data_IF_711015679750
#
_entry.id   IF_711015679750
#
_cell.length_a   1.000
_cell.length_b   1.000
_cell.length_c   1.000
_cell.angle_alpha   90.00
_cell.angle_beta   90.00
_cell.angle_gamma   90.00
#
_symmetry.space_group_name_H-M   'P 1'
#
loop_
_entity.id
_entity.type
_entity.pdbx_description
1 polymer ?
#
# COMPACT_ATOMS: atom_id res chain seq x y z
N UNK A 1 12.62 -16.68 42.64
CA UNK A 1 11.21 -17.19 41.87
C UNK A 1 10.96 -15.97 40.67
N UNK A 2 11.62 -14.61 40.62
CA UNK A 2 11.86 -13.67 40.13
C UNK A 2 12.42 -13.55 38.62
N UNK A 3 13.24 -14.41 37.88
CA UNK A 3 13.69 -14.44 36.89
C UNK A 3 13.15 -14.83 35.85
N UNK A 4 11.53 -15.21 35.80
CA UNK A 4 11.03 -16.14 34.98
C UNK A 4 10.04 -14.95 34.08
N UNK A 5 9.69 -13.56 35.03
CA UNK A 5 9.15 -12.60 34.21
C UNK A 5 9.93 -11.79 33.48
N UNK A 6 11.07 -11.51 33.64
CA UNK A 6 11.64 -10.63 33.34
C UNK A 6 12.36 -10.95 31.58
N UNK A 7 12.62 -12.30 31.62
CA UNK A 7 12.83 -12.95 30.48
C UNK A 7 11.42 -13.33 29.46
N UNK A 8 10.62 -13.12 30.13
CA UNK A 8 9.28 -13.19 28.65
C UNK A 8 8.80 -11.80 28.45
N UNK A 9 9.20 -10.93 29.24
CA UNK A 9 9.04 -9.39 28.91
C UNK A 9 9.88 -9.12 28.02
N UNK A 10 10.82 -9.27 27.94
CA UNK A 10 12.38 -9.60 27.16
C UNK A 10 12.35 -9.99 25.43
N UNK A 11 11.55 -11.30 25.34
CA UNK A 11 10.62 -11.85 24.22
C UNK A 11 9.73 -11.35 23.31
N UNK A 12 8.56 -10.63 24.09
CA UNK A 12 7.76 -9.99 23.72
C UNK A 12 7.88 -8.43 23.16
N UNK A 13 8.64 -7.95 24.24
CA UNK A 13 9.69 -6.39 23.67
C UNK A 13 10.22 -7.31 21.49
N UNK A 14 10.76 -8.37 21.50
CA UNK A 14 11.79 -8.70 20.64
C UNK A 14 10.67 -8.99 19.46
N UNK A 15 9.78 -9.54 20.01
CA UNK A 15 8.64 -10.11 18.82
C UNK A 15 7.85 -8.40 18.40
N UNK A 16 7.69 -7.57 19.25
CA UNK A 16 7.02 -6.08 18.95
C UNK A 16 8.03 -5.46 17.78
N UNK A 17 9.12 -5.77 18.11
CA UNK A 17 9.95 -4.81 17.05
C UNK A 17 10.41 -5.49 15.96
N UNK A 18 10.29 -6.91 15.97
CA UNK A 18 9.78 -7.56 14.97
C UNK A 18 8.99 -7.13 13.93
N UNK A 19 7.80 -7.22 14.93
CA UNK A 19 6.28 -6.54 13.90
C UNK A 19 6.24 -5.17 13.61
N UNK A 20 6.75 -4.32 14.51
CA UNK A 20 7.25 -3.12 13.72
C UNK A 20 8.16 -3.05 12.74
N UNK A 21 9.01 -3.94 12.11
CA UNK A 21 9.73 -4.03 11.29
C UNK A 21 9.19 -4.65 10.25
N UNK A 22 8.14 -5.41 10.53
CA UNK A 22 7.11 -6.08 9.26
C UNK A 22 6.04 -5.32 8.58
N UNK A 23 5.61 -4.46 9.70
CA UNK A 23 4.90 -3.14 9.16
C UNK A 23 5.30 -2.03 8.40
N UNK A 24 6.78 -2.26 8.39
CA UNK A 24 7.70 -0.95 7.96
C UNK A 24 7.37 -0.97 6.69
N UNK A 25 7.94 -3.00 5.82
CA UNK A 25 8.05 -3.26 5.01
C UNK A 25 6.99 -3.12 4.39
N UNK A 26 6.13 -3.91 4.69
CA UNK A 26 4.43 -3.76 4.04
C UNK A 26 4.19 -2.24 3.50
N UNK A 27 4.08 -1.28 4.30
CA UNK A 27 4.27 0.12 4.00
C UNK A 27 4.95 0.60 2.92
N UNK A 28 6.34 -0.18 2.81
CA UNK A 28 6.44 0.25 1.66
C UNK A 28 6.79 0.14 0.53
N UNK A 29 6.21 -1.22 0.87
CA UNK A 29 5.46 -1.81 -0.84
C UNK A 29 4.36 -1.65 -1.33
N UNK A 30 3.30 -1.17 -0.35
CA UNK A 30 1.88 -0.25 -0.32
C UNK A 30 2.49 1.15 -1.07
N UNK A 31 3.18 1.90 -0.50
CA UNK A 31 3.69 3.07 -1.13
C UNK A 31 4.43 2.78 -2.48
N UNK A 32 4.95 1.81 -2.90
CA UNK A 32 5.87 1.19 -4.30
C UNK A 32 4.13 0.99 -5.31
N UNK A 33 3.66 0.39 -4.43
CA UNK A 33 2.23 -0.03 -5.42
C UNK A 33 1.44 1.67 -5.91
N UNK A 34 1.19 2.07 -5.00
CA UNK A 34 0.40 3.26 -5.17
C UNK A 34 1.16 3.99 -5.95
N UNK A 35 2.90 4.53 -6.37
CA UNK A 35 3.76 5.35 -7.01
C UNK A 35 3.44 4.38 -8.26
N UNK A 36 3.06 2.57 -8.54
CA UNK A 36 3.12 2.59 -9.96
C UNK A 36 1.71 2.70 -10.46
N UNK A 37 0.78 2.59 -9.59
CA UNK A 37 -0.57 3.01 -10.02
C UNK A 37 -0.86 4.54 -10.84
N UNK A 38 -0.20 5.30 -10.09
CA UNK A 38 -0.15 6.62 -10.56
C UNK A 38 0.46 6.65 -12.03
N UNK A 39 1.58 6.27 -12.44
CA UNK A 39 2.04 6.02 -13.03
C UNK A 39 1.33 5.32 -14.52
N UNK A 40 0.66 4.20 -13.70
CA UNK A 40 -0.01 3.51 -14.82
C UNK A 40 -1.63 4.51 -15.39
N UNK A 41 -1.96 5.09 -14.13
CA UNK A 41 -3.45 6.04 -14.90
C UNK A 41 -2.37 6.81 -15.59
N UNK A 42 -1.65 7.90 -15.58
CA UNK A 42 -0.65 8.59 -16.54
C UNK A 42 0.15 8.34 -17.59
N UNK A 43 0.22 6.33 -17.97
CA UNK A 43 0.10 6.01 -18.97
C UNK A 43 -1.25 6.07 -20.16
N UNK A 44 -2.17 5.53 -18.97
CA UNK A 44 -3.57 5.39 -19.75
C UNK A 44 -4.24 6.34 -20.23
N UNK A 45 -3.82 7.74 -19.29
CA UNK A 45 -4.48 8.89 -19.86
C UNK A 45 -3.91 9.63 -21.41
N UNK A 46 -2.54 9.01 -21.39
CA UNK A 46 -1.72 9.50 -22.47
C UNK A 46 -1.79 8.68 -23.93
N UNK A 47 -2.47 7.09 -23.29
CA UNK A 47 -3.33 6.62 -24.65
C UNK A 47 -4.63 6.95 -24.76
N UNK A 48 -5.58 7.73 -23.83
CA UNK A 48 -6.91 7.96 -24.06
C UNK A 48 -6.64 9.44 -25.34
N UNK A 49 -5.59 10.09 -25.20
CA UNK A 49 -5.39 11.35 -26.05
C UNK A 49 -4.73 10.95 -27.03
N UNK A 50 -4.50 9.61 -27.30
CA UNK A 50 -3.74 9.63 -28.57
C UNK A 50 -4.47 8.66 -29.21
N UNK A 51 -5.79 8.14 -28.56
CA UNK A 51 -6.90 7.41 -28.70
C UNK A 51 -7.76 8.10 -29.78
N UNK A 52 -7.98 9.43 -28.96
CA UNK A 52 -8.54 10.99 -29.21
C UNK A 52 -8.37 11.36 -30.69
N UNK A 53 -6.70 11.59 -31.05
CA UNK A 53 -6.54 11.46 -31.73
C UNK A 53 -6.28 11.15 -33.36
N UNK A 54 -6.44 9.19 -32.86
CA UNK A 54 -6.48 8.50 -34.17
C UNK A 54 -7.94 8.64 -34.79
N UNK A 55 -8.94 9.60 -33.93
CA UNK A 55 -10.09 9.51 -34.53
C UNK A 55 -11.27 8.29 -33.85
N UNK A 56 -11.77 8.00 -35.19
CA UNK A 56 -12.71 6.20 -35.62
C UNK A 56 -11.75 5.72 -35.12
N UNK A 57 -10.63 5.66 -36.03
CA UNK A 57 -9.55 4.22 -36.29
C UNK A 57 -9.15 3.81 -34.43
N UNK A 58 -9.33 4.85 -33.38
CA UNK A 58 -8.74 4.70 -31.83
C UNK A 58 -9.63 4.43 -31.13
N UNK A 59 -10.97 4.28 -31.32
CA UNK A 59 -12.08 4.12 -30.56
C UNK A 59 -12.30 2.71 -29.79
N UNK A 60 -11.39 1.77 -30.34
CA UNK A 60 -11.23 0.43 -29.44
C UNK A 60 -10.06 0.65 -28.55
N UNK A 61 -9.01 1.46 -28.41
CA UNK A 61 -8.20 1.68 -28.19
C UNK A 61 -8.64 2.85 -26.92
N UNK A 62 -9.37 3.56 -26.79
CA UNK A 62 -9.99 4.35 -25.98
C UNK A 62 -10.11 3.43 -24.57
N UNK A 63 -11.73 2.45 -25.15
CA UNK A 63 -12.02 1.81 -24.45
C UNK A 63 -11.13 1.25 -22.62
N UNK A 64 -9.97 0.48 -23.75
CA UNK A 64 -8.92 0.18 -23.16
C UNK A 64 -8.59 0.52 -22.41
N UNK A 65 -7.72 2.30 -22.79
CA UNK A 65 -7.04 3.04 -22.18
C UNK A 65 -8.30 3.51 -20.72
N UNK A 66 -9.54 3.51 -21.05
CA UNK A 66 -10.37 3.92 -19.85
C UNK A 66 -10.21 3.01 -18.99
N UNK A 67 -10.30 1.19 -19.18
CA UNK A 67 -10.54 1.01 -18.44
C UNK A 67 -8.98 0.36 -17.29
N UNK A 68 -8.20 0.66 -17.70
CA UNK A 68 -6.88 0.92 -17.45
C UNK A 68 -6.80 2.07 -16.68
N UNK A 69 -7.07 3.02 -17.18
CA UNK A 69 -7.50 3.95 -16.13
C UNK A 69 -8.33 4.06 -14.72
N UNK A 70 -9.37 2.99 -14.99
CA UNK A 70 -10.16 2.81 -13.97
C UNK A 70 -9.71 2.07 -12.94
N UNK A 71 -9.23 0.93 -13.42
CA UNK A 71 -8.32 -0.30 -12.32
C UNK A 71 -7.20 0.87 -11.32
N UNK A 72 -6.25 1.76 -12.44
CA UNK A 72 -4.94 2.12 -11.88
C UNK A 72 -5.57 3.07 -10.84
N UNK A 73 -6.78 4.09 -10.84
CA UNK A 73 -7.17 4.35 -9.80
C UNK A 73 -8.01 3.49 -8.50
N UNK A 74 -8.34 2.17 -8.76
CA UNK A 74 -8.91 1.29 -7.61
C UNK A 74 -7.70 0.98 -7.51
N UNK A 75 -6.40 0.64 -8.02
CA UNK A 75 -5.10 -0.20 -7.08
C UNK A 75 -5.28 1.01 -6.10
N UNK A 76 -4.63 2.84 -7.03
CA UNK A 76 -4.91 3.59 -6.02
C UNK A 76 -5.30 3.56 -4.53
N UNK A 77 -6.54 3.73 -4.38
CA UNK A 77 -7.77 3.49 -3.21
C UNK A 77 -7.26 1.87 -2.66
N UNK A 78 -6.82 0.94 -2.94
CA UNK A 78 -6.77 0.10 -2.44
C UNK A 78 -5.60 0.04 -1.33
N UNK A 79 -4.22 0.61 -2.08
CA UNK A 79 -3.08 0.85 -1.55
C UNK A 79 -3.15 1.99 -0.64
N UNK A 80 -4.14 2.96 -0.38
CA UNK A 80 -3.79 3.85 0.64
C UNK A 80 -5.32 3.48 1.38
N UNK A 81 -5.88 2.59 1.39
CA UNK A 81 -6.44 1.39 2.48
C UNK A 81 -5.74 0.77 3.29
N UNK A 82 -4.90 0.14 3.21
CA UNK A 82 -3.27 -0.78 2.96
C UNK A 82 -2.71 0.67 4.10
N UNK A 83 -2.44 1.43 3.32
CA UNK A 83 -1.59 2.44 4.39
C UNK A 83 -2.41 2.94 6.13
N UNK A 84 -3.97 3.15 5.64
CA UNK A 84 -4.79 2.96 6.91
C UNK A 84 -4.52 2.03 7.51
N UNK A 85 -4.70 0.89 7.45
CA UNK A 85 -4.51 -0.72 7.75
C UNK A 85 -3.34 -0.47 8.92
N UNK A 86 -2.40 -0.10 7.97
CA UNK A 86 -0.71 -0.20 8.83
C UNK A 86 -0.58 0.72 9.59
N UNK A 87 -1.08 1.85 9.47
CA UNK A 87 -1.10 3.17 10.90
C UNK A 87 -1.87 2.49 11.72
N UNK A 88 -3.28 2.39 11.75
CA UNK A 88 -3.73 1.22 12.59
C UNK A 88 -2.85 0.32 13.87
N UNK A 89 -2.78 -0.84 12.96
CA UNK A 89 -1.49 -1.75 13.49
C UNK A 89 -0.43 -0.89 14.29
N UNK A 90 0.35 -0.11 13.34
CA UNK A 90 1.50 0.31 14.43
C UNK A 90 1.33 1.31 15.77
N UNK A 91 0.09 1.71 15.89
CA UNK A 91 -0.74 2.22 16.96
C UNK A 91 -0.75 1.33 18.01
N UNK A 92 -1.23 -0.19 17.81
CA UNK A 92 -1.39 -0.79 18.38
C UNK A 92 -0.33 -1.16 18.73
N UNK A 93 0.96 -1.52 17.67
CA UNK A 93 1.73 -2.30 18.52
C UNK A 93 2.74 -1.59 19.63
N UNK A 94 2.82 0.14 19.40
CA UNK A 94 3.19 0.50 19.99
C UNK A 94 2.33 1.57 21.40
N UNK A 95 1.24 0.77 21.40
CA UNK A 95 0.64 0.84 22.38
C UNK A 95 0.73 -0.06 23.51
N UNK A 96 1.23 -1.51 22.74
CA UNK A 96 1.44 -2.54 23.46
C UNK A 96 2.95 -2.50 24.35
N UNK A 97 3.87 -2.08 23.28
CA UNK A 97 5.06 -1.81 23.82
C UNK A 97 5.06 -0.83 24.79
N UNK A 98 4.25 -0.11 25.10
CA UNK A 98 4.09 0.48 26.20
C UNK A 98 3.49 0.07 27.56
N UNK A 99 3.15 -0.74 27.44
CA UNK A 99 2.20 -2.08 28.35
C UNK A 99 3.20 -2.39 29.44
N UNK A 100 4.48 -2.81 28.65
CA UNK A 100 5.85 -3.55 29.21
C UNK A 100 6.84 -2.89 29.85
#
# INVERSE_FOLDING_TARGET
MAVAGGDRNAEIREEIGNLQDEISQVGKVAEQIDAIAKQTNLLALNATIEAARAGDAGKGFAVVAGEVKNLSAQTARATAEVGEVLENLRRRVDHLAGLL
#
